data_IF_212182330330
#
_entry.id   IF_212182330330
#
_cell.length_a   1.000
_cell.length_b   1.000
_cell.length_c   1.000
_cell.angle_alpha   90.00
_cell.angle_beta   90.00
_cell.angle_gamma   90.00
#
_symmetry.space_group_name_H-M   'P 1'
#
loop_
_entity.id
_entity.type
_entity.pdbx_description
1 polymer ?
#
# COMPACT_ATOMS: atom_id res chain seq x y z
N UNK A 1 -23.57 -56.17 17.89
CA UNK A 1 -23.91 -55.36 17.21
C UNK A 1 -23.44 -54.41 15.97
N UNK A 2 -24.04 -54.86 14.96
CA UNK A 2 -22.89 -53.90 13.78
C UNK A 2 -23.45 -52.75 13.13
N UNK A 3 -22.67 -51.57 13.43
CA UNK A 3 -23.24 -50.42 13.38
C UNK A 3 -23.08 -50.03 11.58
N UNK A 4 -24.62 -50.60 10.80
CA UNK A 4 -24.59 -50.28 9.36
C UNK A 4 -24.74 -48.89 9.47
N UNK A 5 -24.18 -48.12 9.67
CA UNK A 5 -24.26 -46.63 9.19
C UNK A 5 -24.56 -46.29 7.55
N UNK A 6 -26.02 -45.40 7.26
CA UNK A 6 -26.60 -46.06 5.93
C UNK A 6 -25.76 -45.34 5.45
N UNK A 7 -24.87 -45.97 4.39
CA UNK A 7 -24.09 -45.25 3.09
C UNK A 7 -24.74 -43.88 3.10
N UNK A 8 -25.97 -43.61 2.47
CA UNK A 8 -26.78 -42.20 2.00
C UNK A 8 -26.08 -41.20 3.42
N UNK A 9 -25.98 -41.47 4.72
CA UNK A 9 -25.61 -40.48 5.75
C UNK A 9 -24.24 -40.56 5.87
N UNK A 10 -23.42 -41.08 4.75
CA UNK A 10 -22.12 -40.72 4.75
C UNK A 10 -21.88 -39.94 3.70
N UNK A 11 -22.63 -40.19 2.48
CA UNK A 11 -22.65 -39.11 1.08
C UNK A 11 -22.75 -37.61 1.66
N UNK A 12 -24.06 -37.47 2.78
CA UNK A 12 -24.53 -36.48 3.30
C UNK A 12 -23.82 -35.92 4.19
N UNK A 13 -22.68 -36.61 5.04
CA UNK A 13 -21.57 -36.02 5.80
C UNK A 13 -20.36 -35.11 4.85
N UNK A 14 -20.00 -36.14 4.05
CA UNK A 14 -19.03 -36.13 2.97
C UNK A 14 -19.42 -34.54 1.95
N UNK A 15 -20.86 -34.69 1.92
CA UNK A 15 -20.98 -33.51 0.98
C UNK A 15 -20.94 -31.77 1.85
N UNK A 16 -21.71 -32.20 3.15
CA UNK A 16 -21.60 -30.93 4.17
C UNK A 16 -20.24 -30.39 4.39
N UNK A 17 -19.26 -31.47 4.74
CA UNK A 17 -18.13 -31.18 5.20
C UNK A 17 -17.37 -30.67 4.30
N UNK A 18 -17.28 -31.36 2.66
CA UNK A 18 -16.63 -30.29 1.69
C UNK A 18 -17.63 -28.76 1.41
N UNK A 19 -18.96 -28.61 1.71
CA UNK A 19 -19.31 -27.44 1.70
C UNK A 19 -19.14 -26.19 2.28
N UNK A 20 -18.63 -26.92 3.77
CA UNK A 20 -17.90 -26.03 4.75
C UNK A 20 -16.73 -25.81 4.53
N UNK A 21 -15.84 -26.67 4.13
CA UNK A 21 -14.84 -26.60 3.72
C UNK A 21 -14.30 -25.35 2.65
N UNK A 22 -14.93 -25.30 1.80
CA UNK A 22 -14.82 -24.45 0.43
C UNK A 22 -15.45 -22.91 0.72
N UNK A 23 -16.45 -22.74 2.08
CA UNK A 23 -16.58 -21.75 2.14
C UNK A 23 -15.44 -20.55 3.18
N UNK A 24 -14.38 -21.82 3.92
CA UNK A 24 -13.83 -21.20 4.91
C UNK A 24 -11.90 -21.29 4.22
N UNK A 25 -12.57 -21.21 2.56
CA UNK A 25 -11.08 -20.63 2.18
C UNK A 25 -10.95 -19.30 2.24
N UNK A 26 -10.42 -18.36 3.10
CA UNK A 26 -10.13 -17.18 3.30
C UNK A 26 -9.49 -16.84 1.67
N UNK A 27 -10.10 -16.32 0.73
CA UNK A 27 -9.20 -14.82 -0.26
C UNK A 27 -8.15 -14.24 0.45
N UNK A 28 -7.49 -15.14 -0.04
CA UNK A 28 -6.05 -14.77 -0.12
C UNK A 28 -6.01 -13.06 -0.91
N UNK A 29 -6.43 -12.35 0.04
CA UNK A 29 -6.23 -10.60 -0.25
C UNK A 29 -4.63 -10.75 -0.57
N UNK A 30 -4.69 -10.62 -1.82
CA UNK A 30 -3.18 -10.59 -2.02
C UNK A 30 -2.90 -8.51 -1.95
N UNK A 31 -2.45 -8.78 -0.67
CA UNK A 31 -1.83 -7.43 -0.31
C UNK A 31 -0.34 -7.39 -0.68
N UNK A 32 -0.23 -7.28 -2.01
CA UNK A 32 1.01 -7.30 -2.65
C UNK A 32 0.88 -5.80 -3.01
N UNK A 33 1.66 -4.60 -1.68
CA UNK A 33 2.63 -4.08 -1.61
C UNK A 33 1.82 -2.68 -2.48
N UNK A 34 0.89 -2.54 -3.27
CA UNK A 34 0.87 -1.17 -4.16
C UNK A 34 0.63 -0.02 -3.61
N UNK A 35 1.13 0.28 -2.10
CA UNK A 35 0.47 1.17 -1.53
C UNK A 35 1.72 1.84 -0.77
N UNK A 36 2.63 0.95 -0.67
CA UNK A 36 3.87 1.02 0.09
C UNK A 36 5.19 2.20 -0.37
N UNK A 37 4.86 3.30 -1.49
CA UNK A 37 5.29 3.95 -1.91
C UNK A 37 4.33 5.38 -2.39
N UNK A 38 3.42 5.00 -1.73
CA UNK A 38 2.32 6.02 -2.35
C UNK A 38 2.76 7.47 -1.67
N UNK A 39 2.50 8.46 -2.70
CA UNK A 39 2.43 9.90 -1.68
C UNK A 39 1.30 9.99 -0.86
N UNK A 40 1.64 10.32 -0.16
CA UNK A 40 0.78 10.96 0.92
C UNK A 40 0.71 12.11 1.00
N UNK A 41 1.34 13.20 0.35
CA UNK A 41 1.10 14.50 0.45
C UNK A 41 2.26 15.42 -0.36
N UNK A 42 2.04 16.77 -0.54
CA UNK A 42 2.95 17.57 -1.19
C UNK A 42 2.49 19.10 -0.65
N UNK A 43 3.35 19.95 -0.59
CA UNK A 43 3.08 20.73 -0.31
C UNK A 43 4.14 22.18 -0.23
N UNK A 44 3.79 22.98 -0.69
CA UNK A 44 4.88 24.64 -1.51
C UNK A 44 5.33 25.22 0.05
N UNK A 45 6.11 25.53 0.18
CA UNK A 45 7.01 25.93 1.20
C UNK A 45 7.16 27.62 1.21
N UNK A 46 7.24 28.28 2.15
CA UNK A 46 7.92 29.58 2.10
C UNK A 46 8.89 29.92 1.96
N UNK A 47 9.38 30.99 1.14
CA UNK A 47 10.66 31.17 0.80
C UNK A 47 11.63 31.08 2.26
N UNK A 48 11.60 31.86 3.00
CA UNK A 48 12.21 30.90 4.37
C UNK A 48 12.12 30.04 4.93
N UNK A 49 11.32 28.90 5.09
CA UNK A 49 11.49 27.39 4.72
C UNK A 49 12.52 26.93 3.90
N UNK A 50 12.68 27.31 2.75
CA UNK A 50 13.32 27.06 1.80
C UNK A 50 14.61 27.56 1.95
N UNK A 51 15.38 28.84 2.32
CA UNK A 51 16.43 28.49 2.66
C UNK A 51 16.64 28.24 3.80
N UNK A 52 16.31 27.65 4.45
CA UNK A 52 16.33 26.95 6.30
C UNK A 52 16.94 25.68 5.36
N UNK A 53 16.67 25.17 4.11
CA UNK A 53 16.69 24.26 3.55
C UNK A 53 18.47 23.89 2.72
N UNK A 54 18.42 25.10 2.53
CA UNK A 54 19.62 25.70 1.88
C UNK A 54 19.26 25.77 0.31
N UNK A 55 18.15 25.84 0.36
CA UNK A 55 17.44 25.67 -1.56
C UNK A 55 17.37 27.32 -2.09
N UNK A 56 17.93 27.63 -3.20
CA UNK A 56 17.98 28.78 -3.46
C UNK A 56 16.48 29.06 -4.64
N UNK A 57 15.32 29.48 -3.60
CA UNK A 57 14.09 29.96 -4.03
C UNK A 57 13.12 28.80 -4.20
N UNK A 58 11.74 29.28 -4.63
CA UNK A 58 10.55 28.28 -4.61
C UNK A 58 10.81 26.99 -4.31
N UNK A 59 10.10 26.50 -3.12
CA UNK A 59 10.79 24.60 -2.86
C UNK A 59 8.95 24.10 -2.20
N UNK A 60 9.30 22.40 -2.77
CA UNK A 60 8.18 21.87 -1.37
C UNK A 60 8.64 20.76 -1.02
N UNK A 61 8.17 20.29 0.05
CA UNK A 61 7.74 19.19 0.49
C UNK A 61 6.98 18.31 -0.07
N UNK A 62 7.23 16.79 -0.02
CA UNK A 62 6.40 15.88 -0.44
C UNK A 62 6.57 14.76 0.65
N UNK A 63 5.36 14.29 0.73
CA UNK A 63 5.62 12.69 1.77
C UNK A 63 5.25 11.60 0.94
N UNK A 64 5.69 10.42 1.06
CA UNK A 64 5.55 9.28 1.21
C UNK A 64 5.61 8.20 1.83
N UNK A 65 4.83 7.33 2.00
CA UNK A 65 5.15 5.42 2.77
C UNK A 65 6.40 5.14 2.22
N UNK A 66 7.32 4.25 3.10
CA UNK A 66 8.45 3.81 2.77
C UNK A 66 7.50 2.44 2.55
N UNK A 67 8.76 1.04 2.26
CA UNK A 67 7.76 -0.35 1.72
C UNK A 67 8.02 -1.18 3.66
N UNK A 68 8.02 0.07 4.87
CA UNK A 68 7.50 -0.67 6.03
C UNK A 68 6.62 0.07 6.66
N UNK A 69 6.10 1.13 5.69
CA UNK A 69 4.90 1.83 5.81
C UNK A 69 4.68 3.41 6.79
N UNK A 70 6.64 3.45 6.81
CA UNK A 70 6.56 4.80 7.69
C UNK A 70 6.60 5.83 6.49
N UNK A 71 6.05 7.06 7.05
CA UNK A 71 5.93 8.42 6.73
C UNK A 71 7.15 9.01 6.80
N UNK A 72 7.86 9.01 5.23
CA UNK A 72 9.19 9.79 4.83
C UNK A 72 8.69 11.01 4.56
N UNK A 73 9.93 11.95 4.35
CA UNK A 73 9.72 13.57 3.49
C UNK A 73 11.10 13.62 3.33
N UNK A 74 11.10 14.59 1.79
CA UNK A 74 11.67 15.40 1.10
C UNK A 74 11.41 16.84 0.76
N UNK A 75 12.33 17.61 0.68
CA UNK A 75 12.10 18.85 0.26
C UNK A 75 12.54 19.04 -1.37
N UNK A 76 12.34 19.01 -2.39
CA UNK A 76 13.04 19.51 -3.31
C UNK A 76 12.55 21.19 -4.07
N UNK A 77 13.62 21.93 -4.91
CA UNK A 77 13.18 23.01 -5.95
C UNK A 77 12.03 23.06 -6.45
N UNK A 78 10.90 23.80 -6.46
CA UNK A 78 9.45 23.80 -6.69
C UNK A 78 9.33 23.33 -8.73
N UNK A 79 10.88 23.66 -9.28
CA UNK A 79 10.81 23.63 -10.70
C UNK A 79 11.92 22.13 -11.02
N UNK A 80 12.24 21.26 -9.43
CA UNK A 80 12.52 19.66 -10.27
C UNK A 80 11.78 19.28 -10.69
N UNK A 81 11.82 18.04 -11.45
CA UNK A 81 11.18 16.68 -12.02
C UNK A 81 10.29 15.87 -10.88
N UNK A 82 11.44 16.10 -9.56
CA UNK A 82 10.67 15.17 -8.32
C UNK A 82 9.94 15.96 -7.73
N UNK A 83 9.76 17.47 -7.87
CA UNK A 83 8.30 17.87 -7.22
C UNK A 83 7.43 17.86 -8.22
N UNK A 84 7.65 18.43 -9.31
CA UNK A 84 6.43 18.73 -10.40
C UNK A 84 5.70 17.35 -10.53
N UNK A 85 6.26 16.07 -10.66
CA UNK A 85 5.61 15.10 -11.60
C UNK A 85 5.01 14.54 -10.16
N UNK A 86 5.33 14.52 -9.09
CA UNK A 86 4.87 14.02 -8.12
C UNK A 86 3.35 14.34 -7.72
N UNK A 87 2.53 12.95 -7.77
CA UNK A 87 1.15 13.39 -7.72
C UNK A 87 0.69 12.75 -6.18
N UNK A 88 0.06 13.23 -5.35
CA UNK A 88 -0.87 11.99 -4.67
C UNK A 88 -1.73 11.14 -4.72
N UNK A 89 -1.79 9.70 -4.03
CA UNK A 89 -1.99 8.96 -4.19
C UNK A 89 -1.43 8.00 -5.11
N UNK A 90 -0.45 8.27 -5.69
CA UNK A 90 0.62 7.88 -6.65
C UNK A 90 1.94 7.48 -6.58
N UNK A 91 2.67 6.47 -6.84
CA UNK A 91 4.02 6.20 -6.34
C UNK A 91 4.83 7.59 -6.45
N UNK A 92 5.91 7.43 -5.89
CA UNK A 92 6.90 8.40 -6.00
C UNK A 92 7.57 7.56 -6.69
N UNK A 93 8.18 8.56 -8.00
CA UNK A 93 9.26 7.96 -8.92
C UNK A 93 10.86 7.31 -8.25
N UNK A 94 11.03 5.95 -8.90
CA UNK A 94 12.47 5.79 -8.27
C UNK A 94 13.47 6.53 -7.76
N UNK A 95 13.93 7.37 -9.36
CA UNK A 95 14.85 8.24 -9.13
C UNK A 95 14.83 9.26 -8.30
N UNK A 96 13.81 9.77 -7.75
CA UNK A 96 13.45 10.92 -6.70
C UNK A 96 13.50 10.35 -5.46
N UNK A 97 13.20 8.66 -4.92
CA UNK A 97 13.64 8.67 -4.05
C UNK A 97 15.45 8.38 -3.32
N UNK A 98 16.39 8.45 -4.26
CA UNK A 98 18.03 7.78 -3.77
C UNK A 98 18.39 9.65 -3.98
#
# INVERSE_FOLDING_TARGET
>A
MRTEFPILLRLLIAVFIGLVIGFFVPAEVDRENRWDLEVTGKLLLSEEACQAKDLAGPCGEVWWLNSIGEKVYRTWPANSECYRETRTGYDLLDSCRN
#
